data_IF_080216913445
#
_entry.id   IF_080216913445
#
_cell.length_a   1.000
_cell.length_b   1.000
_cell.length_c   1.000
_cell.angle_alpha   90.00
_cell.angle_beta   90.00
_cell.angle_gamma   90.00
#
_symmetry.space_group_name_H-M   'P 1'
#
loop_
_entity.id
_entity.type
_entity.pdbx_description
1 polymer ?
#
# COMPACT_ATOMS: atom_id res chain seq x y z
N UNK A 1 -14.24 -7.20 16.73
CA UNK A 1 -13.50 -8.27 16.15
C UNK A 1 -12.58 -8.82 16.92
N UNK A 2 -11.42 -7.57 17.12
CA UNK A 2 -10.16 -8.41 17.99
C UNK A 2 -10.55 -8.60 19.04
N UNK A 3 -11.35 -8.27 19.75
CA UNK A 3 -11.60 -8.48 21.22
C UNK A 3 -12.35 -9.90 21.25
N UNK A 4 -13.26 -10.37 20.11
CA UNK A 4 -14.19 -11.27 19.71
C UNK A 4 -13.30 -12.50 19.71
N UNK A 5 -12.21 -12.06 18.59
CA UNK A 5 -11.30 -13.05 18.42
C UNK A 5 -9.93 -13.55 19.71
N UNK A 6 -9.57 -12.90 20.38
CA UNK A 6 -9.18 -13.39 21.69
C UNK A 6 -7.95 -12.16 21.36
N UNK A 7 -7.99 -11.81 20.35
CA UNK A 7 -6.82 -10.84 20.25
C UNK A 7 -6.10 -9.56 20.66
N UNK A 8 -6.91 -9.09 21.72
CA UNK A 8 -6.79 -7.86 22.41
C UNK A 8 -5.58 -7.57 22.78
N UNK A 9 -4.70 -8.40 22.89
CA UNK A 9 -3.21 -8.05 23.65
C UNK A 9 -2.41 -8.32 22.95
N UNK A 10 -2.24 -8.44 21.51
CA UNK A 10 -1.84 -8.89 20.19
C UNK A 10 -2.02 -7.87 19.05
N UNK A 11 -3.51 -6.94 19.02
CA UNK A 11 -4.24 -6.63 17.83
C UNK A 11 -4.43 -4.97 18.38
N UNK A 12 -4.47 -3.97 17.90
CA UNK A 12 -4.72 -2.80 18.09
C UNK A 12 -5.54 -2.49 16.71
N UNK A 13 -6.66 -1.61 16.69
CA UNK A 13 -7.29 -0.70 15.94
C UNK A 13 -6.72 0.99 15.95
N UNK A 14 -5.83 1.37 15.33
CA UNK A 14 -5.64 2.73 15.04
C UNK A 14 -6.29 3.80 14.01
N UNK A 15 -7.04 4.83 13.91
CA UNK A 15 -7.61 5.39 12.64
C UNK A 15 -6.66 6.64 12.41
N UNK A 16 -6.28 6.33 11.09
CA UNK A 16 -5.47 7.57 10.61
C UNK A 16 -5.12 7.44 9.58
N UNK A 17 -4.12 8.71 9.13
CA UNK A 17 -4.17 8.74 7.64
C UNK A 17 -2.66 8.32 6.81
N UNK A 18 -3.05 7.10 5.82
CA UNK A 18 -2.19 6.56 5.47
C UNK A 18 -0.81 7.04 4.52
N UNK A 19 -1.26 8.44 4.47
CA UNK A 19 -0.38 9.16 3.21
C UNK A 19 0.02 10.59 4.77
N UNK A 20 -0.15 10.25 5.48
CA UNK A 20 0.96 11.42 6.20
C UNK A 20 2.09 11.15 6.69
N UNK A 21 2.70 11.35 6.38
CA UNK A 21 4.79 10.61 6.79
C UNK A 21 4.60 10.96 8.04
N UNK A 22 3.89 12.38 8.49
CA UNK A 22 4.58 12.44 9.83
C UNK A 22 3.62 11.47 10.93
N UNK A 23 2.49 10.91 11.18
CA UNK A 23 1.54 10.65 11.36
C UNK A 23 2.40 8.42 11.37
N UNK A 24 2.58 8.18 10.49
CA UNK A 24 3.52 6.62 10.19
C UNK A 24 4.80 6.66 10.71
N UNK A 25 5.04 8.15 11.02
CA UNK A 25 6.66 8.11 11.91
C UNK A 25 6.68 8.05 13.58
N UNK A 26 5.76 8.18 14.05
CA UNK A 26 4.88 8.02 15.09
C UNK A 26 4.78 6.34 15.79
N UNK A 27 4.70 5.83 14.43
CA UNK A 27 4.89 4.22 15.49
C UNK A 27 5.36 4.23 16.42
N UNK A 28 5.08 3.34 17.64
CA UNK A 28 6.11 2.80 18.75
C UNK A 28 5.20 1.42 19.18
N UNK A 29 6.32 0.36 18.90
CA UNK A 29 7.43 0.44 18.73
C UNK A 29 7.94 0.71 17.08
N UNK A 30 9.07 0.55 16.66
CA UNK A 30 9.11 0.77 15.33
C UNK A 30 8.87 -0.61 14.56
N UNK A 31 7.81 -0.58 13.63
CA UNK A 31 7.32 -1.93 12.93
C UNK A 31 8.73 -2.47 12.22
N UNK A 32 8.57 -3.61 11.91
CA UNK A 32 9.80 -5.10 10.99
C UNK A 32 9.08 -5.32 10.04
N UNK A 33 7.88 -5.18 9.72
CA UNK A 33 6.56 -5.69 8.72
C UNK A 33 5.71 -4.25 8.75
N UNK A 34 5.77 -3.90 7.28
CA UNK A 34 4.42 -3.25 6.95
C UNK A 34 3.68 -3.63 5.80
N UNK A 35 2.51 -3.95 5.62
CA UNK A 35 1.64 -4.25 4.49
C UNK A 35 1.01 -3.17 4.49
N UNK A 36 0.74 -2.85 2.98
CA UNK A 36 -0.13 -2.08 2.18
C UNK A 36 -0.74 -2.85 1.29
N UNK A 37 -2.39 -3.34 1.24
CA UNK A 37 -2.89 -3.82 0.46
C UNK A 37 -3.86 -3.14 0.26
N UNK A 38 -4.40 -3.51 -1.06
CA UNK A 38 -5.43 -2.48 -1.75
C UNK A 38 -5.53 -1.37 -1.42
N UNK A 39 -5.05 -0.61 -1.17
CA UNK A 39 -4.62 0.85 -0.88
C UNK A 39 -4.13 1.84 -2.07
N UNK A 40 -3.50 1.79 -2.80
CA UNK A 40 -2.57 2.52 -3.48
C UNK A 40 -3.70 2.86 -4.64
N UNK A 41 -3.58 1.73 -5.01
CA UNK A 41 -4.97 1.35 -6.54
C UNK A 41 -5.86 2.24 -6.75
N UNK A 42 -6.45 2.75 -5.32
CA UNK A 42 -7.50 3.77 -4.64
C UNK A 42 -7.67 5.20 -5.01
N UNK A 43 -5.87 5.51 -5.09
CA UNK A 43 -5.63 6.46 -5.21
C UNK A 43 -4.81 6.93 -6.68
N UNK A 44 -5.57 8.41 -7.56
CA UNK A 44 -4.46 8.16 -9.20
C UNK A 44 -3.53 9.01 -8.89
N UNK A 45 -2.94 9.89 -7.39
CA UNK A 45 -1.98 10.84 -7.87
C UNK A 45 -0.68 10.32 -6.72
N UNK A 46 0.32 9.54 -7.72
CA UNK A 46 1.27 9.51 -7.04
C UNK A 46 2.13 10.19 -6.16
N UNK A 47 1.90 11.68 -5.76
CA UNK A 47 2.42 12.46 -5.07
C UNK A 47 1.89 11.51 -3.26
N UNK A 48 0.61 11.35 -3.42
CA UNK A 48 0.24 10.22 -1.72
C UNK A 48 0.60 9.20 -2.13
N UNK A 49 0.88 7.92 -3.15
CA UNK A 49 1.64 7.25 -2.62
C UNK A 49 3.33 7.34 -2.02
N UNK A 50 4.24 8.48 -2.82
CA UNK A 50 5.33 9.04 -2.40
C UNK A 50 5.07 9.22 -1.43
N UNK A 51 4.07 10.01 -0.76
CA UNK A 51 4.41 10.30 0.85
C UNK A 51 3.84 9.19 2.01
N UNK A 52 3.33 8.20 1.89
CA UNK A 52 2.85 7.18 2.23
C UNK A 52 4.34 6.42 2.46
N UNK A 53 4.43 5.71 1.17
CA UNK A 53 5.69 5.34 1.31
C UNK A 53 7.12 5.86 2.16
N UNK A 54 7.51 7.17 1.91
CA UNK A 54 8.31 7.70 3.32
C UNK A 54 7.64 7.79 3.97
N UNK A 55 6.61 7.89 4.68
CA UNK A 55 6.09 7.62 5.85
C UNK A 55 6.24 6.37 6.14
N UNK A 56 6.00 5.08 5.52
CA UNK A 56 6.92 3.92 6.24
C UNK A 56 7.97 3.76 5.88
N UNK A 57 9.11 4.51 4.99
CA UNK A 57 10.48 4.46 5.29
C UNK A 57 11.03 4.64 6.46
N UNK A 58 10.21 6.10 7.03
CA UNK A 58 10.55 6.64 8.09
C UNK A 58 10.42 5.57 9.90
N UNK A 59 9.13 4.88 9.41
CA UNK A 59 8.34 4.37 10.11
C UNK A 59 9.43 3.00 10.86
N UNK A 60 9.02 2.08 9.61
CA UNK A 60 9.96 0.58 9.29
C UNK A 60 11.30 0.57 9.72
N UNK A 61 11.67 -0.02 10.89
CA UNK A 61 13.47 -0.47 10.80
C UNK A 61 14.01 -0.90 10.10
N UNK A 62 15.17 -0.55 9.58
CA UNK A 62 16.16 -0.71 8.81
C UNK A 62 16.74 -2.07 8.77
N UNK A 63 16.16 -2.65 7.71
CA UNK A 63 16.15 -4.11 7.10
C UNK A 63 14.60 -4.74 7.36
N UNK A 64 13.99 -3.73 7.75
CA UNK A 64 12.68 -4.31 8.01
C UNK A 64 11.98 -4.42 6.46
N UNK A 65 10.58 -5.10 6.27
CA UNK A 65 9.80 -5.42 5.26
C UNK A 65 8.83 -4.61 5.02
N UNK A 66 8.72 -4.53 3.80
CA UNK A 66 7.47 -3.78 3.05
C UNK A 66 7.06 -5.00 1.97
N UNK A 67 5.13 -5.29 2.08
CA UNK A 67 4.34 -5.98 1.88
C UNK A 67 3.42 -5.35 0.59
N UNK A 68 2.88 -5.26 -0.06
CA UNK A 68 2.58 -4.53 -0.99
C UNK A 68 1.68 -4.96 -1.98
N UNK A 69 0.64 -4.82 -2.31
CA UNK A 69 -0.16 -5.41 -3.55
C UNK A 69 -0.40 -4.05 -4.44
N UNK A 70 0.13 -4.67 -6.32
CA UNK A 70 -0.12 -3.58 -7.51
C UNK A 70 -1.65 -4.70 -8.18
N UNK A 71 -2.10 -3.42 -8.81
CA UNK A 71 -3.04 -3.88 -9.93
C UNK A 71 -2.57 -3.27 -10.89
N UNK A 72 -1.47 -3.87 -12.33
CA UNK A 72 -1.18 -3.37 -12.81
C UNK A 72 -1.99 -3.87 -14.20
N UNK A 73 -2.96 -4.27 -14.56
CA UNK A 73 -4.21 -4.33 -15.07
C UNK A 73 -5.38 -5.03 -14.72
N UNK A 74 -6.73 -4.86 -15.22
CA UNK A 74 -7.75 -5.16 -15.15
C UNK A 74 -9.18 -5.71 -16.12
N UNK A 75 -9.49 -6.53 -16.25
CA UNK A 75 -10.51 -6.94 -17.33
C UNK A 75 -11.43 -5.99 -17.29
N UNK A 76 -12.25 -5.76 -16.28
CA UNK A 76 -13.15 -4.78 -16.59
C UNK A 76 -13.14 -3.29 -15.76
N UNK A 77 -12.11 -3.05 -16.53
CA UNK A 77 -11.73 -1.42 -15.74
C UNK A 77 -12.51 -0.62 -16.61
N UNK A 78 -12.65 -0.68 -17.58
CA UNK A 78 -13.95 0.12 -18.84
C UNK A 78 -15.28 0.17 -17.94
N UNK A 79 -15.61 -1.40 -17.37
CA UNK A 79 -17.12 -1.55 -16.53
C UNK A 79 -16.94 -0.84 -15.29
N UNK A 80 -16.09 -1.09 -15.04
CA UNK A 80 -15.95 -0.79 -13.46
C UNK A 80 -16.03 1.05 -13.70
N UNK A 81 -15.20 1.50 -14.04
CA UNK A 81 -14.90 3.26 -14.54
C UNK A 81 -16.48 3.77 -15.28
N UNK A 82 -16.96 3.05 -15.81
CA UNK A 82 -18.54 3.66 -16.41
C UNK A 82 -19.93 3.51 -14.83
N UNK A 83 -19.92 2.27 -14.46
CA UNK A 83 -20.77 1.84 -13.57
C UNK A 83 -20.87 2.66 -12.02
N UNK A 84 -19.43 2.51 -11.28
CA UNK A 84 -19.46 2.19 -10.48
C UNK A 84 -18.99 3.72 -9.66
N UNK A 85 -19.17 4.02 -8.25
CA UNK A 85 -19.52 5.35 -8.11
C UNK A 85 -18.20 5.24 -7.41
N UNK A 86 -17.48 6.30 -6.50
CA UNK A 86 -16.42 6.02 -5.53
C UNK A 86 -17.01 6.44 -4.71
N UNK A 87 -16.80 5.57 -3.24
CA UNK A 87 -17.07 6.04 -2.07
C UNK A 87 -16.58 7.57 -1.27
N UNK A 88 -15.92 8.38 -2.57
CA UNK A 88 -15.94 9.74 -2.24
C UNK A 88 -17.03 10.39 -2.74
N UNK A 89 -17.89 11.21 -2.35
CA UNK A 89 -18.86 11.77 -2.52
C UNK A 89 -19.55 11.66 -3.66
N UNK A 90 -19.79 9.98 -3.85
CA UNK A 90 -20.85 9.75 -5.01
C UNK A 90 -19.86 10.19 -6.87
N UNK A 91 -18.79 10.60 -6.67
CA UNK A 91 -18.01 11.00 -8.10
C UNK A 91 -18.00 9.03 -8.63
N UNK A 92 -17.54 9.88 -10.06
CA UNK A 92 -17.18 8.25 -10.89
C UNK A 92 -15.96 7.51 -10.43
N UNK A 93 -15.64 6.52 -10.00
CA UNK A 93 -14.57 6.05 -9.53
C UNK A 93 -13.60 5.88 -10.65
N UNK A 94 -12.39 6.49 -10.10
CA UNK A 94 -11.43 6.71 -11.12
C UNK A 94 -10.38 5.75 -10.45
N UNK A 95 -9.84 4.39 -10.76
CA UNK A 95 -9.03 3.77 -10.17
C UNK A 95 -7.81 4.25 -11.44
N UNK A 96 -6.73 4.13 -10.85
CA UNK A 96 -5.51 4.42 -11.69
C UNK A 96 -4.62 2.97 -11.43
N UNK A 97 -4.68 2.43 -12.82
CA UNK A 97 -3.82 1.23 -13.15
C UNK A 97 -1.99 2.05 -13.05
N UNK A 98 -1.27 0.98 -12.48
CA UNK A 98 0.22 1.44 -12.21
C UNK A 98 0.65 0.09 -13.18
N UNK A 99 1.71 0.98 -13.90
CA UNK A 99 2.31 -0.36 -14.13
C UNK A 99 3.64 -1.10 -13.12
N UNK A 100 3.52 -2.24 -13.17
CA UNK A 100 4.33 -3.06 -12.46
C UNK A 100 6.17 -2.10 -12.24
N UNK A 101 6.47 -1.59 -12.92
CA UNK A 101 7.70 -0.57 -13.18
C UNK A 101 7.63 0.19 -12.61
N UNK A 102 6.54 1.05 -12.53
CA UNK A 102 6.45 2.25 -12.13
C UNK A 102 6.06 2.06 -10.64
N UNK A 103 5.56 1.45 -9.97
CA UNK A 103 5.17 0.96 -8.68
C UNK A 103 6.59 1.01 -8.05
N UNK A 104 7.19 -0.34 -8.69
CA UNK A 104 8.94 -0.91 -8.55
C UNK A 104 9.68 0.85 -8.25
N UNK A 105 9.71 1.95 -9.35
CA UNK A 105 10.41 3.06 -8.86
C UNK A 105 9.70 3.63 -7.69
N UNK A 106 8.37 3.51 -7.84
CA UNK A 106 8.13 4.56 -6.35
C UNK A 106 8.36 3.94 -5.19
N UNK A 107 8.62 2.88 -5.13
CA UNK A 107 8.53 1.89 -3.94
C UNK A 107 10.52 2.10 -3.66
N UNK A 108 11.52 2.22 -4.79
CA UNK A 108 12.75 2.30 -4.88
C UNK A 108 13.41 3.44 -4.44
N UNK A 109 12.76 4.73 -4.81
CA UNK A 109 12.89 6.19 -4.41
C UNK A 109 12.23 6.36 -3.01
N UNK A 110 11.70 5.68 -2.35
CA UNK A 110 11.27 5.61 -1.10
C UNK A 110 12.26 4.93 0.06
N UNK A 111 13.29 4.25 -0.93
CA UNK A 111 14.20 3.83 0.36
C UNK A 111 14.06 2.26 0.32
N UNK A 112 13.34 1.52 -0.50
CA UNK A 112 13.20 0.23 -0.40
C UNK A 112 13.70 -0.70 -1.48
N UNK A 113 14.35 -1.64 -1.16
CA UNK A 113 14.79 -2.85 -2.19
C UNK A 113 13.74 -3.73 -2.71
N UNK A 114 13.09 -3.78 -3.78
CA UNK A 114 12.48 -5.10 -4.18
C UNK A 114 13.12 -6.15 -4.10
N UNK A 115 12.47 -7.60 -3.40
CA UNK A 115 13.48 -8.82 -3.57
C UNK A 115 12.40 -10.26 -3.99
N UNK A 116 11.15 -9.89 -4.08
CA UNK A 116 10.04 -10.86 -4.52
C UNK A 116 8.97 -9.97 -5.23
N UNK A 117 8.10 -11.12 -6.03
CA UNK A 117 6.87 -10.46 -6.55
C UNK A 117 6.37 -11.89 -6.96
N UNK A 118 4.95 -11.80 -6.21
CA UNK A 118 3.65 -12.79 -7.08
C UNK A 118 2.54 -12.17 -7.73
N UNK A 119 2.53 -13.02 -8.43
CA UNK A 119 1.49 -12.39 -9.80
C UNK A 119 -0.17 -13.86 -9.85
N UNK A 120 -0.88 -13.60 -9.35
CA UNK A 120 -2.64 -14.47 -8.88
C UNK A 120 -2.07 -15.08 -10.59
N UNK A 121 -3.27 -16.11 -10.42
CA UNK A 121 -3.36 -17.02 -11.79
C UNK A 121 -3.80 -16.34 -12.59
N UNK A 122 -4.53 -15.15 -12.65
CA UNK A 122 -5.08 -14.36 -13.80
C UNK A 122 -4.59 -13.04 -14.33
N UNK A 123 -3.14 -12.56 -13.34
CA UNK A 123 -2.67 -11.73 -13.72
C UNK A 123 -2.88 -10.57 -13.67
N UNK A 124 -4.22 -10.10 -12.47
CA UNK A 124 -4.76 -9.16 -12.41
C UNK A 124 -3.89 -8.44 -11.15
N UNK A 125 -3.53 -9.09 -10.30
CA UNK A 125 -2.86 -8.95 -8.94
C UNK A 125 -1.77 -9.35 -8.92
N UNK A 126 -1.08 -8.48 -8.29
CA UNK A 126 0.60 -8.84 -7.71
C UNK A 126 0.63 -8.42 -6.14
N UNK A 127 1.47 -9.43 -5.62
CA UNK A 127 2.06 -9.09 -3.90
C UNK A 127 3.61 -9.15 -3.83
N UNK A 128 3.92 -7.73 -4.19
CA UNK A 128 5.53 -7.63 -3.74
C UNK A 128 6.17 -7.33 -2.26
N UNK A 129 7.18 -8.03 -2.32
CA UNK A 129 7.85 -7.87 -1.01
C UNK A 129 9.42 -6.93 -1.76
N UNK A 130 9.45 -5.85 -0.48
CA UNK A 130 10.68 -4.95 -0.60
C UNK A 130 11.44 -4.95 0.61
N UNK A 131 12.68 -5.02 0.95
CA UNK A 131 13.67 -4.25 2.09
C UNK A 131 13.48 -3.04 2.35
N UNK A 132 13.50 -2.43 3.50
CA UNK A 132 14.10 -1.10 3.81
C UNK A 132 15.71 -1.23 3.77
N UNK A 133 16.13 0.04 2.86
CA UNK A 133 17.64 -0.13 2.99
C UNK A 133 18.00 0.36 4.57
N UNK A 134 18.54 0.34 4.39
CA UNK A 134 19.73 1.05 5.60
C UNK A 134 20.66 2.17 5.51
N UNK A 135 20.29 3.26 5.96
CA UNK A 135 20.83 4.53 5.64
C UNK A 135 21.99 4.54 6.73
#
# INVERSE_FOLDING_TARGET
>A
MIAQRGMSGRARFEQGDAFNPAELSTLTPRPTLAIVSGLYELFPENEQVKNSLAGLANAIEPGGILLYTGQPWHPQLELIAGVLTSHKDGKPWVMRVRSQEEMDSLVRDAGFDKCTQRIDEWGIFTVSMAVRRDN
#
